data_IF_620726706188
#
_entry.id   IF_620726706188
#
_cell.length_a   1.000
_cell.length_b   1.000
_cell.length_c   1.000
_cell.angle_alpha   90.00
_cell.angle_beta   90.00
_cell.angle_gamma   90.00
#
_symmetry.space_group_name_H-M   'P 1'
#
loop_
_entity.id
_entity.type
_entity.pdbx_description
1 polymer ?
#
# COMPACT_ATOMS: atom_id res chain seq x y z
N UNK A 1 20.21 24.04 -3.15
CA UNK A 1 19.22 24.23 -2.12
C UNK A 1 17.67 24.77 -2.44
N UNK A 2 16.91 23.36 -2.52
CA UNK A 2 15.53 23.99 -3.39
C UNK A 2 15.12 23.91 -1.99
N UNK A 3 14.09 25.07 -2.30
CA UNK A 3 13.00 25.50 -1.37
C UNK A 3 11.75 24.50 -1.55
N UNK A 4 11.14 23.23 -0.54
CA UNK A 4 10.11 23.07 -0.55
C UNK A 4 8.99 23.92 -0.07
N UNK A 5 8.56 24.54 -0.78
CA UNK A 5 7.20 25.62 -0.83
C UNK A 5 6.05 24.76 0.15
N UNK A 6 6.22 25.87 1.25
CA UNK A 6 5.21 25.16 2.62
C UNK A 6 3.76 25.30 2.14
N UNK A 7 3.13 25.43 0.98
CA UNK A 7 2.09 26.24 0.64
C UNK A 7 1.14 24.97 0.15
N UNK A 8 0.99 23.68 -0.05
CA UNK A 8 0.31 22.68 -1.02
C UNK A 8 -0.60 22.30 0.12
N UNK A 9 -0.50 22.29 1.48
CA UNK A 9 -1.76 21.87 2.70
C UNK A 9 -2.57 22.45 3.06
N UNK A 10 -2.93 23.56 3.03
CA UNK A 10 -3.76 24.86 3.47
C UNK A 10 -5.12 24.29 2.82
N UNK A 11 -5.61 23.55 2.95
CA UNK A 11 -7.15 23.53 1.91
C UNK A 11 -7.56 24.47 3.07
N UNK A 12 -8.41 25.49 2.67
CA UNK A 12 -8.84 26.25 3.47
C UNK A 12 -10.59 26.14 3.78
N UNK A 13 -11.11 26.46 5.18
CA UNK A 13 -12.07 25.81 5.60
C UNK A 13 -13.63 26.05 4.66
N UNK A 14 -13.06 27.24 3.68
CA UNK A 14 -13.96 27.57 2.57
C UNK A 14 -13.91 26.72 1.61
N UNK A 15 -13.01 26.13 0.90
CA UNK A 15 -12.69 25.56 -0.21
C UNK A 15 -13.45 23.77 0.29
N UNK A 16 -13.27 23.51 1.05
CA UNK A 16 -13.58 22.14 1.98
C UNK A 16 -15.12 22.39 1.59
N UNK A 17 -15.75 23.39 2.32
CA UNK A 17 -17.30 23.86 2.43
C UNK A 17 -17.59 23.85 1.02
N UNK A 18 -17.27 24.93 0.13
CA UNK A 18 -17.55 24.66 -1.31
C UNK A 18 -17.75 23.03 -1.82
N UNK A 19 -16.52 22.27 -2.05
CA UNK A 19 -16.72 21.17 -2.16
C UNK A 19 -17.38 19.98 -1.60
N UNK A 20 -17.85 20.28 -0.42
CA UNK A 20 -18.80 19.58 0.36
C UNK A 20 -20.33 20.08 -0.42
N UNK A 21 -20.50 21.31 -0.59
CA UNK A 21 -21.45 21.85 -1.23
C UNK A 21 -22.35 20.91 -2.73
N UNK A 22 -20.91 21.11 -3.35
CA UNK A 22 -20.76 20.43 -4.59
C UNK A 22 -21.17 19.08 -4.72
N UNK A 23 -20.50 18.32 -4.29
CA UNK A 23 -21.25 16.88 -3.88
C UNK A 23 -22.35 17.22 -3.32
N UNK A 24 -22.87 17.42 -2.41
CA UNK A 24 -24.60 17.87 -2.05
C UNK A 24 -25.13 18.08 -2.89
N UNK A 25 -24.65 19.13 -4.23
CA UNK A 25 -25.83 19.31 -5.06
C UNK A 25 -25.97 18.45 -6.34
N UNK A 26 -24.90 17.56 -6.62
CA UNK A 26 -24.46 16.70 -7.60
C UNK A 26 -25.33 15.53 -6.78
N UNK A 27 -25.46 14.87 -5.33
CA UNK A 27 -26.07 13.95 -5.01
C UNK A 27 -27.57 14.11 -5.04
N UNK A 28 -27.80 15.12 -5.13
CA UNK A 28 -29.42 15.32 -5.07
C UNK A 28 -29.95 15.82 -6.21
N UNK A 29 -29.49 15.80 -7.33
CA UNK A 29 -29.32 15.92 -8.52
C UNK A 29 -29.64 14.35 -9.50
N UNK A 30 -28.90 13.61 -9.22
CA UNK A 30 -28.82 11.64 -9.88
C UNK A 30 -30.08 11.45 -8.67
N UNK A 31 -30.77 11.84 -7.41
CA UNK A 31 -31.91 10.99 -6.63
C UNK A 31 -33.49 11.51 -7.89
N UNK A 32 -33.11 12.50 -8.48
CA UNK A 32 -34.54 13.49 -9.08
C UNK A 32 -34.70 12.75 -10.10
N UNK A 33 -33.85 12.21 -11.08
CA UNK A 33 -34.26 10.99 -12.07
C UNK A 33 -34.39 9.70 -12.29
N UNK A 34 -34.31 9.25 -11.52
CA UNK A 34 -34.44 7.79 -10.54
C UNK A 34 -35.82 7.12 -10.22
N UNK A 35 -36.88 8.08 -10.85
CA UNK A 35 -38.26 7.60 -10.89
C UNK A 35 -38.57 6.60 -11.63
N UNK A 36 -38.32 5.74 -12.92
CA UNK A 36 -38.39 4.89 -13.11
C UNK A 36 -37.81 3.23 -13.64
N UNK A 37 -37.11 2.35 -12.68
CA UNK A 37 -36.58 1.57 -12.95
C UNK A 37 -36.62 0.26 -11.93
N UNK A 38 -37.22 -0.28 -11.92
CA UNK A 38 -37.15 -1.10 -10.18
C UNK A 38 -36.06 -3.07 -10.33
N UNK A 39 -34.98 -2.10 -10.28
CA UNK A 39 -33.79 -2.95 -9.29
C UNK A 39 -32.82 -2.32 -8.69
N UNK A 40 -33.27 -1.56 -7.30
CA UNK A 40 -32.30 -0.68 -6.27
C UNK A 40 -31.23 -1.78 -6.11
N UNK A 41 -30.15 -2.13 -6.55
CA UNK A 41 -28.43 -2.43 -6.12
C UNK A 41 -28.27 -1.03 -5.41
N UNK A 42 -28.14 -0.71 -3.74
CA UNK A 42 -27.29 0.23 -3.78
C UNK A 42 -25.62 0.69 -3.84
N UNK A 43 -25.99 1.33 -4.56
CA UNK A 43 -24.22 1.28 -5.50
C UNK A 43 -23.32 2.04 -3.95
N UNK A 44 -23.11 0.77 -3.40
CA UNK A 44 -21.77 1.16 -2.39
C UNK A 44 -20.68 1.44 -3.08
N UNK A 45 -20.40 2.58 -2.67
CA UNK A 45 -19.66 3.31 -3.08
C UNK A 45 -18.12 2.57 -2.60
N UNK A 46 -17.94 1.99 -1.74
CA UNK A 46 -16.82 0.73 -1.93
C UNK A 46 -17.49 -0.81 -1.19
N UNK A 47 -17.22 -1.57 -2.59
CA UNK A 47 -17.19 -3.09 -2.13
C UNK A 47 -15.63 -3.13 -1.27
N UNK A 48 -15.65 -4.05 -0.35
CA UNK A 48 -14.67 -4.67 0.21
C UNK A 48 -14.29 -5.91 -0.65
N UNK A 49 -12.81 -5.75 -1.46
CA UNK A 49 -12.26 -6.98 -1.97
C UNK A 49 -12.25 -8.43 -1.14
N UNK A 50 -13.23 -9.03 -1.74
CA UNK A 50 -13.67 -10.33 -1.41
C UNK A 50 -12.49 -11.52 -1.16
N UNK A 51 -11.41 -11.30 -2.38
CA UNK A 51 -10.43 -11.22 -2.14
C UNK A 51 -9.68 -11.81 -0.60
N UNK A 52 -9.52 -11.05 -0.83
CA UNK A 52 -8.68 -9.78 0.78
C UNK A 52 -9.49 -10.53 1.72
N UNK A 53 -10.48 -10.50 2.28
CA UNK A 53 -11.25 -10.60 3.99
C UNK A 53 -11.08 -12.60 3.64
N UNK A 54 -11.31 -13.27 2.17
CA UNK A 54 -11.44 -14.75 2.51
C UNK A 54 -9.78 -15.27 2.24
N UNK A 55 -9.39 -14.73 1.76
CA UNK A 55 -7.97 -15.11 2.06
C UNK A 55 -7.40 -15.24 3.44
N UNK A 56 -6.79 -16.37 4.32
CA UNK A 56 -6.26 -16.57 5.15
C UNK A 56 -5.42 -15.46 5.50
N UNK A 57 -5.11 -15.08 6.95
CA UNK A 57 -4.21 -13.99 7.20
C UNK A 57 -2.67 -14.55 7.02
N UNK A 58 -1.93 -13.77 6.31
CA UNK A 58 -0.95 -14.85 5.61
C UNK A 58 0.10 -15.76 6.79
N UNK A 59 -0.30 -16.71 6.88
CA UNK A 59 0.15 -17.61 7.92
C UNK A 59 1.83 -17.70 8.19
N UNK A 60 2.60 -17.15 7.30
CA UNK A 60 4.00 -17.04 7.35
C UNK A 60 4.38 -16.40 8.02
N UNK A 61 4.02 -15.23 9.14
CA UNK A 61 4.64 -14.54 9.62
C UNK A 61 3.58 -14.73 11.08
N UNK A 62 4.20 -14.69 11.85
CA UNK A 62 4.00 -14.95 13.19
C UNK A 62 3.64 -14.10 14.10
N UNK A 63 2.32 -13.84 14.45
CA UNK A 63 2.10 -12.67 15.39
C UNK A 63 2.41 -13.13 16.88
N UNK A 64 3.73 -12.19 17.26
CA UNK A 64 4.18 -12.36 18.98
C UNK A 64 3.67 -11.80 19.60
N UNK A 65 3.12 -12.05 20.74
CA UNK A 65 2.29 -11.09 21.15
C UNK A 65 3.11 -9.85 21.87
N UNK A 66 4.34 -9.96 22.16
CA UNK A 66 5.86 -9.23 22.40
C UNK A 66 5.90 -8.21 21.62
N UNK A 67 5.50 -7.97 20.15
CA UNK A 67 5.29 -7.05 19.49
C UNK A 67 4.25 -6.78 18.89
N UNK A 68 3.10 -6.09 19.36
CA UNK A 68 2.06 -6.20 18.73
C UNK A 68 2.13 -5.18 16.89
N UNK A 69 2.69 -5.20 16.13
CA UNK A 69 2.57 -4.60 14.85
C UNK A 69 0.86 -4.37 14.32
N UNK A 70 0.67 -3.13 14.85
CA UNK A 70 -0.68 -2.69 14.56
C UNK A 70 -0.70 -2.58 13.02
N UNK A 71 0.29 -2.08 12.24
CA UNK A 71 0.22 -1.86 10.37
C UNK A 71 1.42 -2.29 10.12
N UNK A 72 1.27 -3.41 9.05
CA UNK A 72 2.21 -3.92 8.57
C UNK A 72 2.04 -3.19 7.34
N UNK A 73 3.37 -2.55 6.31
CA UNK A 73 3.60 -1.78 5.20
C UNK A 73 3.91 -2.69 4.39
N UNK A 74 3.78 -3.53 4.04
CA UNK A 74 4.57 -3.84 2.47
C UNK A 74 4.78 -3.40 1.23
N UNK A 75 5.69 -3.65 1.12
CA UNK A 75 5.82 -2.54 -0.73
C UNK A 75 6.43 -3.62 -1.62
N UNK A 76 5.54 -4.06 -2.60
CA UNK A 76 6.08 -4.69 -3.61
C UNK A 76 7.25 -3.93 -4.76
N UNK A 77 8.16 -4.59 -5.31
CA UNK A 77 10.03 -4.35 -5.64
C UNK A 77 10.11 -5.26 -6.45
N UNK A 78 10.84 -4.69 -7.20
CA UNK A 78 11.60 -5.95 -8.10
C UNK A 78 13.13 -5.78 -7.66
N UNK A 79 13.67 -6.71 -7.89
CA UNK A 79 15.07 -6.95 -7.33
C UNK A 79 15.87 -5.53 -7.91
N UNK A 80 15.70 -5.34 -9.00
CA UNK A 80 16.99 -3.93 -9.81
C UNK A 80 15.87 -2.58 -9.26
N UNK A 81 14.82 -2.80 -8.51
CA UNK A 81 14.33 -1.49 -7.63
C UNK A 81 15.45 -0.89 -6.68
N UNK A 82 16.84 -1.34 -6.39
CA UNK A 82 17.65 -1.09 -4.68
C UNK A 82 17.30 0.55 -4.67
N UNK A 83 18.05 1.29 -6.20
CA UNK A 83 17.82 2.72 -5.24
C UNK A 83 16.47 3.22 -4.79
N UNK A 84 15.24 2.51 -5.50
CA UNK A 84 14.04 3.33 -4.31
C UNK A 84 13.58 2.41 -3.63
N UNK A 85 13.82 1.54 -3.36
CA UNK A 85 14.11 1.30 -1.73
C UNK A 85 15.01 1.98 -0.65
N UNK A 86 16.19 2.12 -1.27
CA UNK A 86 17.40 2.74 -0.73
C UNK A 86 16.41 4.14 -0.37
N UNK A 87 15.53 5.01 -1.05
CA UNK A 87 15.12 6.10 -1.21
C UNK A 87 14.31 5.80 -0.25
N UNK A 88 13.48 4.99 -0.30
CA UNK A 88 12.04 4.88 0.81
C UNK A 88 12.44 4.59 2.01
N UNK A 89 13.57 3.78 2.83
CA UNK A 89 14.18 3.57 3.49
C UNK A 89 15.08 5.05 4.10
N UNK A 90 15.26 6.24 3.50
CA UNK A 90 15.62 7.31 3.62
C UNK A 90 14.64 8.30 3.98
N UNK A 91 14.04 8.04 3.58
CA UNK A 91 12.72 9.29 3.65
C UNK A 91 11.66 9.05 4.60
N UNK A 92 11.16 7.46 4.42
CA UNK A 92 9.97 7.17 5.48
C UNK A 92 10.54 6.29 6.28
N UNK A 93 11.18 5.60 6.80
CA UNK A 93 11.98 4.96 7.68
C UNK A 93 12.14 5.47 9.09
N UNK A 94 12.81 7.30 8.71
CA UNK A 94 13.20 8.21 9.69
C UNK A 94 12.10 8.46 9.98
N UNK A 95 10.51 8.87 9.53
CA UNK A 95 9.35 9.79 10.16
C UNK A 95 8.55 8.70 10.50
N UNK A 96 8.77 7.54 10.63
CA UNK A 96 7.76 6.13 11.36
C UNK A 96 8.37 6.37 13.04
N UNK A 97 7.76 6.26 13.60
CA UNK A 97 7.71 6.30 14.93
C UNK A 97 8.60 5.12 15.25
N UNK A 98 9.35 5.19 16.04
CA UNK A 98 10.32 4.25 16.28
C UNK A 98 9.53 2.93 17.50
N UNK A 99 8.69 3.02 17.97
CA UNK A 99 7.87 1.93 18.47
C UNK A 99 7.28 0.56 17.14
N UNK A 100 7.56 -0.48 17.15
CA UNK A 100 7.39 -1.59 16.46
C UNK A 100 5.68 -1.69 16.23
N UNK A 101 4.47 -0.28 16.21
CA UNK A 101 3.71 -0.37 16.00
C UNK A 101 3.70 -0.56 14.29
N UNK A 102 4.72 -0.13 13.77
CA UNK A 102 4.30 0.13 11.94
C UNK A 102 5.76 -0.79 11.34
N UNK A 103 5.67 -1.73 10.95
CA UNK A 103 6.70 -2.61 10.30
C UNK A 103 7.12 -2.74 8.81
N UNK A 104 7.81 -2.26 8.29
CA UNK A 104 8.10 -2.35 6.65
C UNK A 104 8.35 -2.95 6.34
N UNK A 105 8.39 -3.57 5.23
CA UNK A 105 8.70 -4.94 4.37
C UNK A 105 8.80 -4.34 2.94
N UNK A 106 9.55 -4.79 2.42
CA UNK A 106 9.99 -4.94 0.87
C UNK A 106 9.62 -6.18 0.40
N UNK A 107 8.72 -6.35 -0.26
CA UNK A 107 8.08 -8.02 -0.96
C UNK A 107 9.08 -7.77 -2.64
N UNK A 108 9.87 -8.67 -2.62
CA UNK A 108 10.41 -8.99 -3.91
C UNK A 108 10.19 -10.38 -4.90
N UNK A 109 10.02 -10.80 -5.75
CA UNK A 109 9.82 -12.29 -6.27
C UNK A 109 11.09 -12.54 -6.32
N UNK A 110 11.30 -13.96 -6.36
CA UNK A 110 12.75 -14.33 -6.86
C UNK A 110 13.62 -13.35 -8.49
N UNK A 111 14.79 -12.98 -8.20
CA UNK A 111 15.44 -12.78 -9.41
C UNK A 111 15.80 -13.61 -10.29
N UNK A 112 15.59 -13.10 -11.60
CA UNK A 112 16.14 -14.00 -12.82
C UNK A 112 17.34 -13.84 -12.83
N UNK A 113 18.39 -13.03 -12.74
CA UNK A 113 19.82 -13.29 -12.75
C UNK A 113 20.56 -13.28 -11.47
N UNK A 114 21.58 -14.36 -11.46
CA UNK A 114 22.62 -14.70 -10.14
C UNK A 114 23.01 -13.33 -9.63
N UNK A 115 23.32 -12.24 -10.58
CA UNK A 115 23.74 -10.98 -9.90
C UNK A 115 22.63 -10.05 -9.21
N UNK A 116 22.08 -10.14 -9.65
CA UNK A 116 20.52 -9.42 -8.48
C UNK A 116 20.40 -10.42 -7.37
N UNK A 117 20.01 -11.96 -7.23
CA UNK A 117 20.45 -12.42 -6.10
C UNK A 117 21.36 -12.63 -5.18
N UNK A 118 22.77 -12.52 -5.49
CA UNK A 118 24.04 -11.92 -4.43
C UNK A 118 22.90 -10.83 -4.01
N UNK A 119 22.57 -9.73 -5.06
CA UNK A 119 22.54 -8.29 -4.16
C UNK A 119 21.16 -8.59 -2.65
N UNK A 120 20.59 -8.95 -3.85
CA UNK A 120 19.42 -9.49 -2.70
C UNK A 120 19.87 -9.52 -1.25
N UNK A 121 20.67 -10.83 -1.36
CA UNK A 121 21.24 -11.64 -0.11
C UNK A 121 21.89 -10.52 1.00
N UNK A 122 22.63 -10.10 0.43
CA UNK A 122 23.33 -8.77 0.71
C UNK A 122 22.55 -7.37 1.54
N UNK A 123 21.84 -7.39 0.17
CA UNK A 123 20.64 -6.32 0.97
C UNK A 123 19.62 -7.24 2.30
N UNK A 124 19.43 -8.29 2.27
CA UNK A 124 18.57 -8.89 3.37
C UNK A 124 18.99 -8.94 4.65
N UNK A 125 20.55 -9.37 4.37
CA UNK A 125 21.65 -9.22 5.32
C UNK A 125 21.88 -8.08 6.02
N UNK A 126 21.93 -6.68 5.36
CA UNK A 126 21.90 -5.51 5.62
C UNK A 126 20.54 -4.81 6.92
N UNK A 127 19.84 -4.73 5.97
CA UNK A 127 18.37 -3.73 6.27
C UNK A 127 17.25 -5.10 7.26
N UNK A 128 17.48 -6.44 6.71
CA UNK A 128 16.18 -7.12 7.42
C UNK A 128 14.78 -6.77 7.02
N UNK A 129 14.61 -5.99 6.12
CA UNK A 129 13.24 -5.55 5.69
C UNK A 129 13.11 -5.92 4.44
N UNK A 130 14.10 -7.02 3.88
CA UNK A 130 13.39 -7.82 2.78
C UNK A 130 12.63 -9.00 2.62
N UNK A 131 12.24 -9.37 2.29
CA UNK A 131 11.49 -10.82 1.74
C UNK A 131 11.10 -11.01 0.37
N UNK A 132 12.00 -12.53 0.27
CA UNK A 132 11.95 -12.56 -0.99
C UNK A 132 11.08 -13.96 -1.23
N UNK A 133 9.86 -13.87 -2.18
CA UNK A 133 8.67 -14.79 -2.38
C UNK A 133 9.96 -15.98 -3.07
N UNK A 134 9.40 -17.47 -2.79
CA UNK A 134 10.12 -18.34 -3.60
C UNK A 134 9.18 -19.28 -4.39
N UNK A 135 9.62 -19.28 -5.36
CA UNK A 135 9.11 -20.39 -6.60
C UNK A 135 7.70 -18.95 -7.36
N UNK A 136 8.54 -17.59 -6.95
CA UNK A 136 7.55 -16.71 -8.16
C UNK A 136 8.87 -16.12 -8.73
N UNK A 137 8.67 -16.03 -10.18
CA UNK A 137 9.35 -14.88 -10.77
C UNK A 137 9.06 -13.51 -10.51
N UNK A 138 9.80 -12.37 -10.57
CA UNK A 138 9.73 -11.37 -10.17
C UNK A 138 8.54 -10.45 -11.18
N UNK A 139 7.37 -10.24 -10.83
CA UNK A 139 6.76 -10.24 -12.09
C UNK A 139 5.50 -8.68 -10.65
N UNK A 140 5.13 -7.69 -11.25
CA UNK A 140 4.47 -6.51 -10.47
C UNK A 140 3.20 -6.79 -10.88
N UNK A 141 3.08 -6.98 -12.27
CA UNK A 141 1.71 -6.66 -12.34
C UNK A 141 0.78 -8.26 -12.44
N UNK A 142 1.46 -9.26 -12.17
CA UNK A 142 1.03 -10.43 -12.57
C UNK A 142 1.67 -11.66 -10.89
N UNK A 143 0.75 -11.34 -9.99
CA UNK A 143 0.81 -12.68 -8.92
C UNK A 143 1.12 -12.72 -7.32
N UNK A 144 2.56 -11.57 -7.74
CA UNK A 144 2.66 -11.21 -6.14
C UNK A 144 2.04 -10.73 -5.45
N UNK A 145 0.91 -10.40 -5.51
CA UNK A 145 -0.46 -9.99 -4.78
C UNK A 145 -1.12 -11.02 -3.79
N UNK A 146 -0.97 -11.79 -5.19
CA UNK A 146 -1.67 -13.24 -4.70
C UNK A 146 -1.06 -14.15 -3.89
N UNK A 147 0.02 -14.41 -4.06
CA UNK A 147 1.39 -15.31 -3.53
C UNK A 147 1.82 -14.88 -2.37
N UNK A 148 1.42 -13.30 -2.08
CA UNK A 148 1.85 -12.41 -0.61
C UNK A 148 1.17 -13.23 0.04
N UNK A 149 -0.49 -13.00 0.20
CA UNK A 149 -1.65 -13.45 1.10
C UNK A 149 -2.07 -14.71 0.71
#
# INVERSE_FOLDING_TARGET
QHAIHHNITSLNATSITQALKFAQEHLAQDDAQASEDKSKIPRKWYMPDQALIQNRPASRFSCQSTSPTLIFLAIFTTPSGFEKRNLIRTLIKSDLPPNSLIELKFISGQPENENWTELLKIEQSLHHDLVVLKDLEDNIDRGKTFEFF
#
